data_IF_505987925903
#
_entry.id   IF_505987925903
#
_cell.length_a   1.000
_cell.length_b   1.000
_cell.length_c   1.000
_cell.angle_alpha   90.00
_cell.angle_beta   90.00
_cell.angle_gamma   90.00
#
_symmetry.space_group_name_H-M   'P 1'
#
loop_
_entity.id
_entity.type
_entity.pdbx_description
1 polymer ?
#
# COMPACT_ATOMS: atom_id res chain seq x y z
N UNK A 1 54.75 -56.22 -2.80
CA UNK A 1 53.98 -54.55 -2.67
C UNK A 1 52.27 -55.22 -2.50
N UNK A 2 51.77 -54.60 -1.37
CA UNK A 2 50.47 -54.57 -0.83
C UNK A 2 49.71 -55.93 -0.64
N UNK A 3 49.07 -56.28 0.75
CA UNK A 3 48.37 -57.50 1.48
C UNK A 3 47.06 -57.05 1.03
N UNK A 4 45.96 -57.89 1.26
CA UNK A 4 44.92 -57.74 2.19
C UNK A 4 44.41 -59.17 2.69
N UNK A 5 44.69 -59.38 3.83
CA UNK A 5 44.46 -60.52 4.90
C UNK A 5 43.25 -60.04 5.79
N UNK A 6 42.41 -60.87 5.81
CA UNK A 6 41.09 -60.93 6.64
C UNK A 6 41.02 -61.20 8.34
N UNK A 7 40.53 -60.31 9.04
CA UNK A 7 39.77 -61.69 10.33
C UNK A 7 38.27 -60.97 10.90
N UNK A 8 37.86 -61.72 11.05
CA UNK A 8 36.37 -62.08 11.95
C UNK A 8 36.75 -61.66 13.50
N UNK A 9 35.45 -61.39 14.28
CA UNK A 9 35.44 -62.10 15.90
C UNK A 9 35.03 -60.47 16.55
N UNK A 10 34.75 -60.40 17.54
CA UNK A 10 33.72 -60.91 18.61
C UNK A 10 33.13 -59.71 19.05
N UNK A 11 32.05 -60.37 19.73
CA UNK A 11 31.34 -59.80 20.99
C UNK A 11 31.29 -60.30 22.73
N UNK A 12 31.74 -60.37 23.33
CA UNK A 12 30.55 -59.68 24.39
C UNK A 12 30.66 -59.15 25.70
N UNK A 13 29.23 -58.81 26.60
CA UNK A 13 29.19 -58.65 27.95
C UNK A 13 29.14 -57.54 28.48
N UNK A 14 27.84 -57.53 29.62
CA UNK A 14 27.42 -56.55 30.29
C UNK A 14 27.94 -56.50 31.66
N UNK A 15 28.24 -55.46 32.61
CA UNK A 15 28.36 -54.89 33.88
C UNK A 15 27.11 -54.10 34.49
N UNK A 16 26.72 -54.23 35.47
CA UNK A 16 25.84 -53.42 35.93
C UNK A 16 26.14 -52.51 37.29
N UNK A 17 25.89 -51.51 37.48
CA UNK A 17 25.82 -50.69 38.99
C UNK A 17 24.54 -50.08 39.36
N UNK A 18 24.36 -50.04 40.85
CA UNK A 18 23.52 -49.51 41.45
C UNK A 18 24.17 -48.10 42.23
N UNK A 19 23.08 -47.41 42.75
CA UNK A 19 21.66 -46.90 42.96
C UNK A 19 21.64 -45.27 43.13
N UNK A 20 20.86 -44.37 43.29
CA UNK A 20 20.00 -43.57 43.90
C UNK A 20 18.86 -42.64 43.34
N UNK A 21 17.89 -42.71 44.40
CA UNK A 21 16.65 -42.07 43.74
C UNK A 21 16.68 -40.95 44.71
N UNK A 22 16.61 -39.48 44.78
CA UNK A 22 16.20 -38.69 45.39
C UNK A 22 14.93 -38.05 45.24
N UNK A 23 14.05 -38.05 46.37
CA UNK A 23 12.64 -37.94 46.13
C UNK A 23 11.99 -36.46 47.05
N UNK A 24 11.33 -35.46 46.22
CA UNK A 24 11.32 -34.12 47.04
C UNK A 24 9.69 -33.92 46.71
N UNK A 25 9.14 -34.36 47.93
CA UNK A 25 7.45 -33.77 47.45
C UNK A 25 7.13 -32.89 48.91
N UNK A 26 6.84 -31.65 48.49
CA UNK A 26 6.75 -30.54 49.56
C UNK A 26 5.95 -29.53 48.69
N UNK A 27 5.17 -28.87 48.23
CA UNK A 27 3.57 -28.92 48.75
C UNK A 27 2.83 -27.17 48.28
N UNK A 28 1.47 -27.12 48.17
CA UNK A 28 0.45 -26.08 48.25
C UNK A 28 0.44 -24.85 47.06
N UNK A 29 -0.49 -24.73 46.06
CA UNK A 29 -1.18 -23.82 46.46
C UNK A 29 -0.94 -22.60 45.31
N UNK A 30 -1.90 -23.01 43.84
CA UNK A 30 -2.33 -22.81 43.54
C UNK A 30 -2.82 -21.05 43.27
N UNK A 31 -2.21 -20.15 42.53
CA UNK A 31 -2.65 -18.81 42.12
C UNK A 31 -1.73 -18.73 40.87
N UNK A 32 -1.85 -19.39 40.09
CA UNK A 32 -0.53 -18.87 38.65
C UNK A 32 -1.57 -19.31 37.29
N UNK A 33 -3.05 -19.56 37.46
CA UNK A 33 -3.51 -20.23 36.25
C UNK A 33 -4.14 -19.38 35.54
N UNK A 34 -4.22 -17.83 35.36
CA UNK A 34 -4.89 -16.79 34.63
C UNK A 34 -3.85 -16.40 33.64
N UNK A 35 -2.63 -16.49 33.62
CA UNK A 35 -1.58 -16.15 33.04
C UNK A 35 -0.98 -16.55 31.92
N UNK A 36 -1.04 -17.92 31.69
CA UNK A 36 -1.00 -18.77 30.73
C UNK A 36 -1.85 -19.11 29.30
N UNK A 37 -2.82 -18.45 29.43
CA UNK A 37 -3.67 -18.31 28.39
C UNK A 37 -3.21 -16.62 27.50
N UNK A 38 -2.42 -16.09 28.20
CA UNK A 38 -1.97 -14.53 27.26
C UNK A 38 -0.89 -14.80 26.20
N UNK A 39 -0.21 -15.65 27.07
CA UNK A 39 1.40 -15.91 26.39
C UNK A 39 1.66 -16.88 25.44
N UNK A 40 0.39 -17.90 25.32
CA UNK A 40 0.68 -18.93 24.17
C UNK A 40 0.00 -18.14 22.63
N UNK A 41 -0.46 -16.82 22.67
CA UNK A 41 -0.30 -15.99 21.63
C UNK A 41 1.06 -15.07 21.30
N UNK A 42 1.71 -15.46 22.01
CA UNK A 42 2.92 -14.61 21.66
C UNK A 42 3.70 -15.21 21.44
N UNK A 43 4.30 -16.61 22.09
CA UNK A 43 5.10 -17.75 21.95
C UNK A 43 5.36 -18.36 20.35
N UNK A 44 4.78 -18.33 19.48
CA UNK A 44 4.37 -18.47 18.20
C UNK A 44 5.39 -17.34 17.46
N UNK A 45 6.19 -16.25 17.87
CA UNK A 45 7.24 -15.56 17.16
C UNK A 45 8.56 -15.43 17.42
N UNK A 46 9.15 -16.79 18.51
CA UNK A 46 10.41 -16.62 19.18
C UNK A 46 11.43 -17.05 18.35
N UNK A 47 11.40 -17.68 17.50
CA UNK A 47 12.46 -18.23 16.57
C UNK A 47 13.79 -17.65 15.91
N UNK A 48 14.07 -16.82 16.87
CA UNK A 48 15.29 -15.65 17.16
C UNK A 48 16.04 -15.03 18.19
N UNK A 49 16.83 -16.36 18.83
CA UNK A 49 16.64 -16.02 20.35
C UNK A 49 17.66 -14.57 21.13
N UNK A 50 18.59 -14.24 20.63
CA UNK A 50 19.28 -12.97 21.16
C UNK A 50 19.05 -11.78 20.97
N UNK A 51 18.15 -11.34 19.98
CA UNK A 51 18.06 -10.18 19.93
C UNK A 51 16.86 -9.90 20.58
N UNK A 52 15.69 -10.64 20.45
CA UNK A 52 14.38 -10.70 21.01
C UNK A 52 14.30 -10.29 22.71
N UNK A 53 15.76 -10.92 23.23
CA UNK A 53 15.84 -10.61 24.80
C UNK A 53 15.86 -9.84 24.87
N UNK A 54 16.79 -8.85 24.37
CA UNK A 54 16.82 -7.44 24.86
C UNK A 54 15.82 -6.47 24.69
N UNK A 55 15.56 -6.57 23.51
CA UNK A 55 14.24 -5.41 22.84
C UNK A 55 13.13 -6.04 24.21
N UNK A 56 12.89 -7.25 24.03
CA UNK A 56 11.65 -7.66 25.77
C UNK A 56 11.90 -7.35 26.75
N UNK A 57 13.19 -6.78 27.18
CA UNK A 57 13.65 -6.16 28.38
C UNK A 57 13.31 -4.96 28.43
N UNK A 58 13.50 -3.88 27.00
CA UNK A 58 13.62 -2.28 26.74
C UNK A 58 12.03 -2.38 26.76
N UNK A 59 11.17 -3.32 26.46
CA UNK A 59 9.78 -2.74 26.15
C UNK A 59 8.86 -2.96 27.38
N UNK A 60 9.35 -4.16 28.31
CA UNK A 60 9.39 -4.31 29.68
C UNK A 60 9.16 -2.84 30.99
N UNK A 61 10.72 -2.73 30.72
CA UNK A 61 11.34 -1.48 30.99
C UNK A 61 10.34 -0.08 31.00
N UNK A 62 10.36 -0.24 29.81
CA UNK A 62 9.11 1.51 29.38
C UNK A 62 7.86 0.75 29.68
N UNK A 63 7.52 -0.16 30.07
CA UNK A 63 5.67 -0.80 30.33
C UNK A 63 5.77 -0.34 32.06
N UNK A 64 7.02 -0.95 32.81
CA UNK A 64 6.85 -0.79 34.03
C UNK A 64 6.97 0.74 34.66
N UNK A 65 7.81 2.09 33.44
CA UNK A 65 7.67 2.88 34.38
C UNK A 65 6.77 4.17 32.94
N UNK A 66 5.61 3.28 32.59
CA UNK A 66 4.33 3.71 31.61
C UNK A 66 4.88 4.96 30.44
N UNK A 67 6.14 4.66 30.22
CA UNK A 67 6.74 6.04 29.28
C UNK A 67 5.24 5.97 28.25
N UNK A 68 5.38 7.54 27.89
CA UNK A 68 4.42 7.88 26.75
C UNK A 68 5.05 7.56 25.11
N UNK A 69 4.10 7.32 24.34
CA UNK A 69 4.80 6.49 22.62
C UNK A 69 5.39 7.76 22.70
N UNK A 70 5.15 8.93 22.94
CA UNK A 70 6.14 10.34 22.45
C UNK A 70 7.77 10.47 22.65
N UNK A 71 7.77 9.78 24.55
CA UNK A 71 8.54 9.79 25.03
C UNK A 71 9.94 9.02 24.61
N UNK A 72 9.26 7.50 24.21
CA UNK A 72 10.46 6.74 23.30
C UNK A 72 10.40 6.71 22.10
N UNK A 73 9.51 7.55 20.85
CA UNK A 73 10.03 7.95 20.02
C UNK A 73 11.04 9.19 19.81
N UNK A 74 11.16 10.14 20.74
CA UNK A 74 12.09 10.80 21.05
C UNK A 74 13.23 9.94 21.22
N UNK A 75 12.94 8.97 22.58
CA UNK A 75 14.39 7.98 22.54
C UNK A 75 15.11 7.31 21.68
N UNK A 76 13.92 6.97 21.10
CA UNK A 76 14.71 6.09 20.01
C UNK A 76 15.15 6.89 18.71
N UNK A 77 15.74 8.19 18.34
CA UNK A 77 15.59 8.82 17.53
C UNK A 77 15.06 8.72 16.30
N UNK A 78 13.73 8.28 16.25
CA UNK A 78 12.80 8.68 15.62
C UNK A 78 12.37 10.14 15.10
N UNK A 79 12.88 11.22 15.24
CA UNK A 79 13.41 12.78 15.32
C UNK A 79 14.02 12.97 13.32
N UNK A 80 13.02 12.97 12.49
CA UNK A 80 13.45 13.63 11.40
C UNK A 80 12.56 13.32 10.34
N UNK A 81 13.13 13.16 8.99
CA UNK A 81 12.34 13.27 7.80
C UNK A 81 11.02 11.76 8.20
N UNK A 82 9.98 11.57 7.80
CA UNK A 82 9.37 10.62 7.21
C UNK A 82 9.94 9.29 7.13
N UNK A 83 10.46 9.29 5.75
CA UNK A 83 11.14 8.31 5.20
C UNK A 83 12.11 7.85 6.13
N UNK A 84 13.18 8.40 6.70
CA UNK A 84 14.36 7.92 7.34
C UNK A 84 13.40 7.16 9.25
N UNK A 85 12.16 7.77 9.48
CA UNK A 85 11.55 6.96 10.48
C UNK A 85 10.61 5.78 9.88
N UNK A 86 10.59 5.81 9.06
CA UNK A 86 9.40 4.43 8.33
C UNK A 86 10.80 3.65 8.08
N UNK A 87 11.74 3.76 7.53
CA UNK A 87 13.04 2.66 7.52
C UNK A 87 13.29 2.18 8.80
N UNK A 88 13.64 3.23 9.64
CA UNK A 88 14.61 2.97 10.92
C UNK A 88 14.20 1.49 11.75
N UNK A 89 14.78 0.87 11.55
CA UNK A 89 13.90 -0.73 12.76
C UNK A 89 13.64 -0.80 13.96
N UNK A 90 14.09 -0.01 14.40
CA UNK A 90 13.16 0.51 15.45
C UNK A 90 11.69 1.45 15.54
N UNK A 91 11.07 1.41 14.57
CA UNK A 91 9.64 1.87 14.43
C UNK A 91 9.42 0.16 14.47
N UNK A 92 9.51 -0.95 14.47
CA UNK A 92 8.71 -1.77 15.06
C UNK A 92 8.84 -2.49 16.12
N UNK A 93 10.24 -2.01 16.75
CA UNK A 93 10.05 -2.22 18.38
C UNK A 93 8.92 -1.21 19.22
N UNK A 94 9.06 0.09 18.63
CA UNK A 94 7.74 1.48 18.86
C UNK A 94 6.82 0.78 18.98
N UNK A 95 5.77 -0.20 17.67
CA UNK A 95 4.99 -0.52 17.37
C UNK A 95 4.38 -2.06 18.34
N UNK A 96 5.14 -2.70 18.56
CA UNK A 96 5.39 -3.87 19.57
C UNK A 96 5.09 -3.42 21.08
N UNK A 97 5.82 -2.25 21.27
CA UNK A 97 5.35 -1.31 22.68
C UNK A 97 3.96 -0.74 22.40
N UNK A 98 3.30 -0.41 21.76
CA UNK A 98 2.15 0.50 22.02
C UNK A 98 1.25 -0.82 21.59
N UNK A 99 1.25 -1.93 21.05
CA UNK A 99 0.17 -3.03 21.28
C UNK A 99 0.53 -3.63 22.73
N UNK A 100 1.97 -3.66 23.28
CA UNK A 100 1.79 -3.96 24.64
C UNK A 100 1.40 -2.95 25.57
N UNK A 101 1.63 -1.98 25.93
CA UNK A 101 0.76 -0.50 25.94
C UNK A 101 -0.85 -0.50 26.19
N UNK A 102 -1.45 -1.20 24.87
CA UNK A 102 -2.52 -1.01 24.52
C UNK A 102 -3.30 -2.18 25.21
N UNK A 103 -2.94 -2.95 25.30
CA UNK A 103 -3.51 -4.27 26.13
C UNK A 103 -2.99 -4.67 27.40
N UNK A 104 -2.06 -3.51 28.23
CA UNK A 104 -2.34 -3.43 29.83
C UNK A 104 -3.27 -2.61 30.33
N UNK A 105 -3.08 -1.57 29.37
CA UNK A 105 -4.27 -0.10 29.17
C UNK A 105 -5.22 0.25 28.19
N UNK A 106 -6.28 -0.70 28.68
CA UNK A 106 -7.28 -0.71 27.89
C UNK A 106 -8.26 1.01 27.36
N UNK A 107 -8.15 1.11 28.13
CA UNK A 107 -8.75 2.53 28.97
C UNK A 107 -8.02 3.69 28.33
N UNK A 108 -6.75 3.74 28.19
CA UNK A 108 -6.18 4.72 27.77
C UNK A 108 -4.99 4.36 26.74
N UNK A 109 -5.65 3.83 25.58
CA UNK A 109 -5.30 3.50 24.06
C UNK A 109 -4.42 4.08 23.29
N UNK A 110 -3.28 4.03 23.04
CA UNK A 110 -2.58 5.23 22.06
C UNK A 110 -2.45 4.70 20.36
N UNK A 111 -1.83 5.33 19.81
CA UNK A 111 -2.03 5.01 18.45
C UNK A 111 -0.79 5.26 17.59
N UNK A 112 0.01 4.41 17.01
CA UNK A 112 1.04 4.96 16.80
C UNK A 112 1.04 5.88 15.03
N UNK A 113 0.06 5.21 14.16
CA UNK A 113 -0.13 5.99 13.28
C UNK A 113 -0.58 7.38 13.27
N UNK A 114 -1.34 7.55 14.96
CA UNK A 114 -1.98 8.91 15.02
C UNK A 114 -0.85 10.54 15.70
N UNK A 115 0.39 9.09 15.89
CA UNK A 115 1.69 9.86 17.21
C UNK A 115 2.18 10.59 15.55
N UNK A 116 2.48 9.31 14.64
CA UNK A 116 3.09 9.85 13.66
C UNK A 116 2.99 10.88 12.99
N UNK A 117 1.18 10.81 12.07
CA UNK A 117 0.64 11.72 11.99
C UNK A 117 0.69 13.25 12.40
N UNK A 118 0.73 13.39 13.65
CA UNK A 118 0.76 14.23 14.78
C UNK A 118 2.27 14.98 14.67
N UNK A 119 3.23 14.68 14.71
CA UNK A 119 4.25 15.00 14.45
C UNK A 119 4.65 15.37 13.16
N UNK A 120 4.63 14.65 11.59
CA UNK A 120 5.41 14.68 10.54
C UNK A 120 3.95 15.15 9.20
N UNK A 121 2.38 15.15 9.80
CA UNK A 121 1.62 15.71 8.96
C UNK A 121 1.44 14.37 7.82
N UNK A 122 0.00 14.33 7.58
CA UNK A 122 -0.84 13.60 7.17
C UNK A 122 -0.28 12.76 5.52
N UNK A 123 0.20 13.65 4.96
CA UNK A 123 0.74 13.25 3.40
C UNK A 123 2.06 12.94 3.10
N UNK A 124 3.17 13.15 3.76
CA UNK A 124 3.62 12.57 3.65
C UNK A 124 4.11 11.46 4.72
N UNK A 125 3.56 11.14 5.62
CA UNK A 125 3.05 9.92 6.32
C UNK A 125 2.39 9.00 5.20
N UNK A 126 1.67 9.38 4.82
CA UNK A 126 1.01 8.56 3.36
C UNK A 126 1.91 7.91 2.23
N UNK A 127 2.56 9.16 1.92
CA UNK A 127 3.73 9.12 0.93
C UNK A 127 4.81 7.73 1.13
N UNK A 128 5.40 8.38 2.41
CA UNK A 128 6.55 7.39 2.94
C UNK A 128 5.88 6.17 3.20
N UNK A 129 4.87 5.70 3.91
CA UNK A 129 4.25 3.89 4.21
C UNK A 129 4.26 3.74 2.51
N UNK A 130 3.98 4.23 1.41
CA UNK A 130 3.48 3.84 0.32
C UNK A 130 5.06 3.85 -0.42
N UNK A 131 5.58 4.15 -0.02
CA UNK A 131 7.23 3.89 -0.36
C UNK A 131 8.01 2.96 0.42
N UNK A 132 7.72 2.96 1.80
CA UNK A 132 8.31 1.65 2.74
C UNK A 132 7.88 0.24 1.92
N UNK A 133 6.57 0.47 1.69
CA UNK A 133 5.66 -1.54 1.76
C UNK A 133 6.87 -1.56 0.15
N UNK A 134 7.68 -1.55 -0.46
CA UNK A 134 8.56 -2.02 -1.58
C UNK A 134 9.80 -2.50 -0.95
N UNK A 135 10.20 -2.25 0.36
CA UNK A 135 11.50 -3.09 1.10
C UNK A 135 11.11 -3.89 1.89
N UNK A 136 11.84 -5.47 1.71
CA UNK A 136 10.47 -6.63 2.27
C UNK A 136 10.89 -6.48 4.39
N UNK A 137 11.88 -5.60 4.49
CA UNK A 137 12.13 -5.34 6.04
C UNK A 137 11.16 -4.25 6.91
N UNK A 138 10.43 -3.35 6.06
CA UNK A 138 9.28 -2.48 6.53
C UNK A 138 8.33 -2.62 5.73
N UNK A 139 8.30 -3.60 4.84
CA UNK A 139 6.93 -3.75 4.24
C UNK A 139 5.97 -4.24 5.19
N UNK A 140 6.13 -5.08 5.73
CA UNK A 140 4.44 -5.44 7.41
C UNK A 140 4.28 -4.41 7.95
N UNK A 141 5.09 -3.39 8.72
CA UNK A 141 5.00 -2.17 9.71
C UNK A 141 4.12 -1.23 8.91
N UNK A 142 4.91 -0.97 7.54
CA UNK A 142 4.30 -0.30 6.61
C UNK A 142 2.80 -0.09 5.67
N UNK A 143 2.95 -1.91 5.54
CA UNK A 143 1.32 -2.40 5.38
C UNK A 143 0.19 -2.30 6.94
N UNK A 144 1.01 -2.57 8.09
CA UNK A 144 -0.02 -2.37 9.12
C UNK A 144 -0.40 -0.68 9.12
N UNK A 145 0.41 -0.06 9.52
CA UNK A 145 0.34 1.27 9.64
C UNK A 145 -0.66 2.23 8.48
N UNK A 146 -0.20 1.84 7.18
CA UNK A 146 -1.33 2.34 6.11
C UNK A 146 -2.61 1.58 6.44
N UNK A 147 -2.75 0.55 6.48
CA UNK A 147 -4.02 -0.05 6.73
C UNK A 147 -4.56 0.96 8.05
N UNK A 148 -3.90 1.21 9.21
CA UNK A 148 -4.87 2.46 10.10
C UNK A 148 -4.70 3.64 9.61
N UNK A 149 -4.26 3.84 8.72
CA UNK A 149 -4.16 5.45 8.01
C UNK A 149 -5.42 5.86 7.15
N UNK A 150 -5.83 4.65 6.17
CA UNK A 150 -7.04 4.47 5.63
C UNK A 150 -8.11 3.89 6.43
N UNK A 151 -8.49 3.24 7.47
CA UNK A 151 -9.62 3.04 8.39
C UNK A 151 -9.61 4.39 9.18
N UNK A 152 -8.61 5.42 9.17
CA UNK A 152 -8.42 6.51 10.01
C UNK A 152 -8.74 7.91 8.98
N UNK A 153 -9.02 7.51 7.20
CA UNK A 153 -9.68 8.42 6.93
C UNK A 153 -11.20 8.49 6.46
N UNK A 154 -11.49 6.91 6.41
CA UNK A 154 -13.06 6.57 6.38
C UNK A 154 -13.50 7.20 7.36
N UNK A 155 -12.92 6.52 8.81
CA UNK A 155 -13.90 7.43 10.03
C UNK A 155 -13.83 8.58 10.05
N UNK A 156 -13.12 9.38 9.64
CA UNK A 156 -13.24 10.99 9.24
C UNK A 156 -13.81 11.30 7.92
N UNK A 157 -14.35 10.23 7.55
CA UNK A 157 -15.58 10.67 6.17
C UNK A 157 -15.26 11.28 5.02
N UNK A 158 -13.62 11.65 5.13
CA UNK A 158 -13.18 11.38 4.01
C UNK A 158 -13.84 10.58 2.43
N UNK A 159 -14.06 11.72 1.54
CA UNK A 159 -14.21 10.91 0.36
C UNK A 159 -13.10 10.69 -0.49
N UNK A 160 -13.42 10.19 -1.77
CA UNK A 160 -12.45 9.64 -2.20
C UNK A 160 -11.63 11.01 -3.34
N UNK A 161 -12.19 11.69 -3.54
CA UNK A 161 -11.60 12.91 -3.82
C UNK A 161 -10.94 13.62 -2.91
N UNK A 162 -11.52 13.69 -1.59
CA UNK A 162 -10.44 14.54 -0.22
C UNK A 162 -9.34 13.66 -0.57
N UNK A 163 -9.08 12.12 -0.49
CA UNK A 163 -8.14 11.39 -0.22
C UNK A 163 -7.30 11.79 -1.93
N UNK A 164 -7.35 11.98 -2.92
CA UNK A 164 -6.91 12.25 -4.37
C UNK A 164 -6.32 13.88 -4.11
N UNK A 165 -7.15 14.49 -3.71
CA UNK A 165 -5.97 15.97 -3.31
C UNK A 165 -5.17 16.36 -1.87
N UNK A 166 -5.50 14.89 -0.99
CA UNK A 166 -4.30 14.70 0.15
C UNK A 166 -3.36 14.00 -0.34
N UNK A 167 -3.21 13.29 -1.20
CA UNK A 167 -2.34 12.64 -2.14
C UNK A 167 -1.21 13.68 -2.76
N UNK A 168 -1.89 14.84 -3.39
CA UNK A 168 -1.37 15.33 -4.31
C UNK A 168 -0.76 15.14 -5.60
N UNK A 169 -1.97 14.00 -6.11
CA UNK A 169 -1.60 13.50 -6.89
C UNK A 169 -2.52 14.44 -8.82
N UNK A 170 -2.65 15.14 -8.57
CA UNK A 170 -2.90 16.64 -9.35
C UNK A 170 -1.35 17.12 -9.75
N UNK A 171 -0.82 17.50 -9.02
CA UNK A 171 0.30 17.97 -8.93
C UNK A 171 1.37 17.32 -9.64
N UNK A 172 1.67 15.93 -9.91
CA UNK A 172 2.04 15.37 -10.61
C UNK A 172 2.23 15.74 -11.94
N UNK A 173 0.73 15.91 -12.44
CA UNK A 173 0.42 16.22 -14.32
C UNK A 173 0.65 15.10 -14.71
N UNK A 174 1.59 14.86 -15.75
CA UNK A 174 1.50 13.73 -16.26
C UNK A 174 2.17 12.93 -15.76
N UNK A 175 3.16 13.14 -14.87
CA UNK A 175 3.68 12.08 -14.36
C UNK A 175 2.80 11.41 -12.93
N UNK A 176 1.73 11.64 -13.03
CA UNK A 176 0.80 10.71 -12.06
C UNK A 176 0.86 9.36 -12.12
N UNK A 177 1.06 9.13 -13.46
CA UNK A 177 0.74 7.40 -13.73
C UNK A 177 2.51 6.54 -13.24
N UNK A 178 2.92 7.43 -12.90
CA UNK A 178 4.22 6.60 -11.99
C UNK A 178 3.79 6.88 -10.23
N UNK A 179 2.69 7.06 -10.07
CA UNK A 179 2.68 7.72 -8.79
C UNK A 179 2.11 6.59 -7.56
N UNK A 180 3.05 6.01 -6.51
CA UNK A 180 3.01 5.38 -5.88
C UNK A 180 1.31 5.54 -4.37
N UNK A 181 1.26 6.76 -5.00
CA UNK A 181 -0.22 7.52 -4.46
C UNK A 181 -1.23 6.82 -4.90
N UNK A 182 -1.03 5.95 -6.67
CA UNK A 182 -2.45 5.31 -6.85
C UNK A 182 -2.18 4.02 -6.09
N UNK A 183 -1.67 3.39 -6.07
CA UNK A 183 -1.41 2.15 -4.99
C UNK A 183 -2.10 2.30 -3.68
N UNK A 184 -2.13 3.42 -3.14
CA UNK A 184 -2.89 3.83 -1.84
C UNK A 184 -4.53 4.22 -2.00
N UNK A 185 -4.14 5.40 -3.17
CA UNK A 185 -6.10 5.48 -3.35
C UNK A 185 -6.19 4.06 -4.32
N UNK A 186 -6.14 3.42 -4.73
CA UNK A 186 -6.85 1.95 -4.99
C UNK A 186 -7.64 1.14 -4.05
N UNK A 187 -6.33 1.54 -3.04
CA UNK A 187 -6.63 0.79 -1.58
C UNK A 187 -8.06 1.31 -0.85
N UNK A 188 -7.47 2.51 -0.92
CA UNK A 188 -8.66 3.46 -0.19
C UNK A 188 -10.30 3.61 -0.62
N UNK A 189 -10.00 3.12 -2.14
CA UNK A 189 -11.31 3.34 -3.26
C UNK A 189 -12.40 1.83 -2.82
N UNK A 190 -11.21 0.80 -2.46
CA UNK A 190 -11.60 -0.61 -2.03
C UNK A 190 -12.19 -0.67 -0.62
N UNK A 191 -11.51 0.01 -0.04
CA UNK A 191 -11.89 0.17 1.54
C UNK A 191 -13.43 1.31 1.16
N UNK A 192 -13.40 2.07 0.41
CA UNK A 192 -14.40 3.10 0.48
C UNK A 192 -15.76 2.10 -0.19
N UNK A 193 -15.94 1.69 -0.85
CA UNK A 193 -16.45 1.03 -1.99
C UNK A 193 -17.47 -0.19 -0.90
N UNK A 194 -16.36 -0.93 -0.04
CA UNK A 194 -16.83 -2.11 0.81
C UNK A 194 -17.96 -1.41 2.30
N UNK A 195 -17.83 -0.01 2.04
CA UNK A 195 -18.32 0.77 3.20
C UNK A 195 -19.44 1.53 2.75
N UNK A 196 -19.19 2.07 1.35
CA UNK A 196 -20.30 2.95 1.13
C UNK A 196 -20.81 1.99 -0.28
N UNK A 197 -21.88 1.18 -0.43
CA UNK A 197 -22.14 0.81 -1.25
C UNK A 197 -23.20 1.66 -2.34
N UNK A 198 -23.34 2.73 -1.77
CA UNK A 198 -24.49 3.32 -2.54
C UNK A 198 -23.73 4.41 -3.59
N UNK A 199 -22.18 4.90 -3.23
CA UNK A 199 -21.49 5.59 -3.30
C UNK A 199 -20.05 5.27 -4.22
N UNK A 200 -20.18 3.89 -4.84
CA UNK A 200 -19.13 3.15 -5.43
C UNK A 200 -18.50 4.38 -6.26
N UNK A 201 -17.18 4.09 -6.24
CA UNK A 201 -16.64 4.58 -7.55
C UNK A 201 -15.63 3.70 -7.80
N UNK A 202 -14.73 4.13 -8.80
CA UNK A 202 -13.61 3.00 -9.52
C UNK A 202 -12.53 4.59 -10.08
N UNK A 203 -10.96 3.85 -10.24
CA UNK A 203 -9.88 4.26 -10.41
C UNK A 203 -10.29 5.52 -11.65
N UNK A 204 -10.48 5.37 -12.29
CA UNK A 204 -10.93 5.93 -13.67
C UNK A 204 -11.89 7.54 -12.71
N UNK A 205 -13.39 6.96 -12.49
CA UNK A 205 -14.04 8.00 -11.87
C UNK A 205 -13.09 8.93 -11.28
N UNK A 206 -12.32 8.30 -10.32
CA UNK A 206 -12.00 9.02 -8.97
C UNK A 206 -10.65 9.87 -9.48
N UNK A 207 -9.87 9.58 -10.39
CA UNK A 207 -8.90 10.22 -11.46
C UNK A 207 -9.45 11.41 -12.25
N UNK A 208 -10.69 10.67 -12.65
CA UNK A 208 -11.43 12.10 -13.52
C UNK A 208 -11.63 13.21 -12.60
N UNK A 209 -12.45 13.02 -11.97
CA UNK A 209 -12.89 13.97 -11.05
C UNK A 209 -11.89 14.76 -10.30
N UNK A 210 -10.70 13.93 -10.13
CA UNK A 210 -9.69 14.71 -9.09
C UNK A 210 -8.80 16.21 -10.36
N UNK A 211 -9.02 14.92 -11.48
CA UNK A 211 -8.50 16.27 -12.38
C UNK A 211 -9.03 17.52 -12.86
N UNK A 212 -10.65 16.91 -12.48
CA UNK A 212 -11.42 18.28 -12.57
C UNK A 212 -12.35 18.06 -14.02
N UNK A 213 -12.71 16.90 -14.13
CA UNK A 213 -13.44 16.24 -15.31
C UNK A 213 -13.33 15.83 -16.18
N UNK A 214 -13.93 15.13 -16.89
CA UNK A 214 -13.73 14.19 -18.00
C UNK A 214 -13.08 14.46 -19.15
N UNK A 215 -13.02 15.98 -19.29
CA UNK A 215 -12.52 16.69 -20.46
C UNK A 215 -11.08 16.80 -20.18
N UNK A 216 -10.85 17.54 -18.48
CA UNK A 216 -9.51 17.90 -17.93
C UNK A 216 -8.43 16.45 -17.90
N UNK A 217 -9.38 15.46 -17.93
CA UNK A 217 -8.59 14.08 -17.45
C UNK A 217 -8.20 13.57 -18.87
N UNK A 218 -9.12 13.68 -20.35
CA UNK A 218 -8.29 13.61 -21.78
C UNK A 218 -7.01 13.86 -21.90
N UNK A 219 -7.16 15.55 -21.48
CA UNK A 219 -6.26 16.21 -21.68
C UNK A 219 -4.94 15.38 -21.21
N UNK A 220 -4.91 15.67 -19.98
CA UNK A 220 -3.78 14.60 -19.28
C UNK A 220 -3.24 13.54 -19.47
N UNK A 221 -4.46 12.32 -20.22
CA UNK A 221 -3.98 11.39 -20.53
C UNK A 221 -3.50 11.65 -21.96
N UNK A 222 -3.71 12.51 -22.83
CA UNK A 222 -3.45 12.89 -24.06
C UNK A 222 -2.10 13.22 -24.60
N UNK A 223 -1.63 14.16 -23.37
CA UNK A 223 -0.45 14.74 -22.85
C UNK A 223 0.77 13.71 -22.29
N UNK A 224 0.38 12.57 -21.91
CA UNK A 224 1.31 12.08 -21.16
C UNK A 224 1.41 10.81 -21.79
N UNK A 225 0.53 10.58 -23.39
CA UNK A 225 1.12 9.73 -24.35
C UNK A 225 1.91 10.67 -25.27
N UNK A 226 1.91 11.68 -25.66
CA UNK A 226 3.28 11.91 -26.37
C UNK A 226 4.59 11.97 -26.03
N UNK A 227 4.72 11.25 -24.92
CA UNK A 227 6.06 11.02 -24.36
C UNK A 227 6.26 9.67 -24.05
N UNK A 228 7.03 8.61 -24.75
CA UNK A 228 7.24 7.68 -24.82
C UNK A 228 7.20 6.64 -23.26
N UNK A 229 7.82 7.31 -22.13
CA UNK A 229 7.87 6.88 -21.07
C UNK A 229 6.70 6.80 -20.73
N UNK A 230 5.99 8.32 -20.47
CA UNK A 230 4.60 8.09 -19.76
C UNK A 230 3.82 7.04 -20.67
N UNK A 231 3.56 7.29 -21.84
CA UNK A 231 2.96 6.25 -22.54
C UNK A 231 2.68 4.98 -22.26
N UNK A 232 3.83 4.59 -22.16
CA UNK A 232 3.67 2.91 -21.68
C UNK A 232 2.86 2.23 -20.30
N UNK A 233 2.72 3.79 -19.49
CA UNK A 233 1.51 3.68 -18.31
C UNK A 233 0.19 4.56 -18.53
N UNK A 234 -0.21 5.55 -19.29
CA UNK A 234 -1.14 6.39 -19.59
C UNK A 234 -2.00 5.17 -20.42
N UNK A 235 -1.54 4.71 -21.64
CA UNK A 235 -2.02 4.10 -22.54
C UNK A 235 -3.09 2.92 -21.85
N UNK A 236 -3.29 2.74 -21.01
CA UNK A 236 -4.57 1.71 -19.71
C UNK A 236 -5.39 2.84 -19.95
N UNK A 237 -5.28 3.68 -19.32
CA UNK A 237 -6.08 5.24 -19.06
C UNK A 237 -7.27 5.39 -20.53
N UNK A 238 -5.98 5.61 -21.28
CA UNK A 238 -6.81 6.48 -22.47
C UNK A 238 -7.77 5.06 -23.27
N UNK A 239 -7.24 3.93 -23.00
CA UNK A 239 -7.89 2.17 -23.50
C UNK A 239 -9.67 2.51 -22.64
N UNK A 240 -9.19 2.53 -21.31
CA UNK A 240 -10.58 2.68 -20.27
C UNK A 240 -11.33 3.91 -21.07
N UNK A 241 -10.84 4.97 -21.31
CA UNK A 241 -11.71 5.83 -21.73
C UNK A 241 -12.52 5.84 -22.85
N UNK A 242 -11.42 5.82 -24.10
CA UNK A 242 -11.98 5.30 -25.47
C UNK A 242 -13.27 4.11 -25.12
N UNK A 243 -13.13 2.71 -24.45
CA UNK A 243 -14.35 1.63 -24.55
C UNK A 243 -15.00 2.42 -23.58
N UNK A 244 -15.49 3.89 -22.88
CA UNK A 244 -16.57 3.93 -21.97
C UNK A 244 -17.33 5.21 -22.88
N UNK A 245 -16.44 5.38 -24.18
CA UNK A 245 -17.41 6.80 -24.72
C UNK A 245 -18.04 5.90 -25.98
N UNK A 246 -17.08 4.85 -26.62
CA UNK A 246 -17.67 3.40 -27.12
C UNK A 246 -18.74 3.20 -26.72
N UNK A 247 -18.75 2.37 -25.57
CA UNK A 247 -20.30 1.92 -24.70
C UNK A 247 -21.41 3.17 -24.34
N UNK A 248 -20.79 4.07 -24.79
CA UNK A 248 -22.06 5.24 -24.86
C UNK A 248 -22.43 5.50 -26.21
N UNK A 249 -22.41 4.82 -27.03
CA UNK A 249 -22.31 5.44 -28.43
C UNK A 249 -22.10 6.40 -28.86
N UNK A 250 -21.04 7.35 -28.41
CA UNK A 250 -20.23 8.46 -28.40
C UNK A 250 -19.70 8.14 -29.76
N UNK A 251 -19.45 8.74 -30.92
CA UNK A 251 -18.72 9.04 -31.90
C UNK A 251 -17.86 9.79 -31.61
N UNK A 252 -16.58 10.35 -32.28
CA UNK A 252 -15.47 11.08 -32.15
C UNK A 252 -16.56 12.62 -32.42
N UNK A 253 -17.31 13.30 -32.60
CA UNK A 253 -18.26 14.52 -32.80
C UNK A 253 -18.70 14.56 -31.75
N UNK A 254 -19.27 13.39 -31.39
CA UNK A 254 -20.38 13.26 -29.90
C UNK A 254 -19.50 13.63 -28.73
N UNK A 255 -18.03 12.86 -28.64
CA UNK A 255 -17.20 13.19 -27.79
C UNK A 255 -16.82 14.89 -27.72
N UNK A 256 -16.61 15.66 -28.24
CA UNK A 256 -16.54 17.29 -28.29
C UNK A 256 -17.62 17.55 -27.67
N UNK A 257 -19.24 17.13 -28.15
CA UNK A 257 -20.14 17.64 -27.54
C UNK A 257 -20.38 17.22 -26.13
N UNK A 258 -20.61 15.95 -25.85
CA UNK A 258 -20.83 15.30 -24.45
C UNK A 258 -19.58 15.13 -23.50
N UNK A 259 -18.44 15.26 -23.89
CA UNK A 259 -17.01 15.45 -23.09
C UNK A 259 -16.52 16.40 -22.96
N UNK A 260 -16.37 17.50 -24.26
CA UNK A 260 -15.67 19.21 -23.96
C UNK A 260 -16.69 19.74 -24.00
N UNK A 261 -18.08 19.35 -23.93
CA UNK A 261 -19.08 20.53 -23.61
C UNK A 261 -19.10 21.44 -24.63
N UNK A 262 -18.27 21.35 -25.86
CA UNK A 262 -19.14 22.46 -27.39
C UNK A 262 -20.84 22.21 -27.98
N UNK A 263 -21.06 22.93 -27.86
CA UNK A 263 -22.35 22.87 -29.04
C UNK A 263 -22.01 22.22 -30.43
N UNK A 264 -22.88 21.57 -30.55
CA UNK A 264 -23.04 21.32 -32.50
C UNK A 264 -22.38 22.10 -33.73
N UNK A 265 -23.34 23.75 -33.48
CA UNK A 265 -22.34 24.48 -34.13
C UNK A 265 -20.85 25.29 -33.90
N UNK A 266 -20.66 25.00 -32.63
CA UNK A 266 -19.17 25.52 -32.41
C UNK A 266 -18.06 24.38 -32.42
N UNK A 267 -18.37 22.88 -32.56
CA UNK A 267 -17.37 21.84 -32.67
C UNK A 267 -15.70 22.47 -33.34
N UNK A 268 -16.44 23.36 -34.66
CA UNK A 268 -15.33 23.12 -35.28
C UNK A 268 -14.35 24.08 -34.64
N UNK A 269 -14.47 25.27 -33.55
CA UNK A 269 -13.84 26.22 -32.49
C UNK A 269 -12.94 25.33 -31.26
N UNK A 270 -12.97 24.08 -31.50
CA UNK A 270 -12.43 22.95 -30.41
C UNK A 270 -10.92 23.26 -30.29
N UNK A 271 -10.56 23.12 -29.28
CA UNK A 271 -8.99 23.39 -29.52
C UNK A 271 -8.05 21.97 -29.56
N UNK A 272 -6.60 22.56 -30.29
CA UNK A 272 -5.88 21.69 -30.63
C UNK A 272 -5.81 20.45 -30.16
N UNK A 273 -5.53 20.10 -28.42
CA UNK A 273 -5.53 19.42 -27.51
C UNK A 273 -6.51 18.31 -27.55
N UNK A 274 -7.83 19.12 -28.11
CA UNK A 274 -8.90 18.27 -27.87
C UNK A 274 -9.70 17.76 -28.80
N UNK A 275 -9.22 18.37 -30.32
CA UNK A 275 -8.76 17.85 -31.47
C UNK A 275 -7.68 16.57 -31.69
N UNK A 276 -6.63 16.50 -30.68
CA UNK A 276 -5.94 15.49 -30.69
C UNK A 276 -7.03 14.22 -29.81
N UNK A 277 -7.41 14.47 -29.20
CA UNK A 277 -8.07 13.82 -28.30
C UNK A 277 -9.11 12.88 -29.28
N UNK A 278 -10.05 13.64 -30.09
CA UNK A 278 -10.93 12.61 -30.45
C UNK A 278 -10.73 12.37 -32.14
N UNK A 279 -9.42 12.69 -33.02
CA UNK A 279 -9.35 12.40 -33.82
C UNK A 279 -7.87 11.13 -33.40
N UNK A 280 -7.44 11.05 -32.33
CA UNK A 280 -6.85 9.52 -31.90
C UNK A 280 -8.12 8.76 -31.68
N UNK A 281 -9.22 8.79 -30.90
CA UNK A 281 -9.95 8.21 -30.64
C UNK A 281 -11.12 7.62 -32.15
N UNK A 282 -10.85 8.71 -32.80
CA UNK A 282 -11.59 7.88 -34.20
C UNK A 282 -10.40 7.40 -34.97
N UNK A 283 -9.62 6.93 -34.75
CA UNK A 283 -8.96 5.79 -35.19
C UNK A 283 -9.49 4.39 -34.70
N UNK A 284 -9.99 4.30 -33.23
CA UNK A 284 -10.61 3.48 -32.71
C UNK A 284 -11.58 2.53 -32.90
N UNK A 285 -12.61 4.34 -32.87
CA UNK A 285 -13.67 3.84 -33.29
C UNK A 285 -14.07 3.42 -34.96
N UNK A 286 -13.74 3.76 -35.89
CA UNK A 286 -13.60 3.35 -37.30
C UNK A 286 -13.20 2.29 -37.39
N UNK A 287 -12.12 1.71 -37.01
CA UNK A 287 -11.68 -0.08 -36.57
C UNK A 287 -12.67 -0.52 -35.85
N UNK A 288 -13.43 -0.32 -35.29
CA UNK A 288 -14.35 -0.72 -34.32
C UNK A 288 -15.87 -1.06 -35.58
N UNK A 289 -15.91 0.04 -35.91
CA UNK A 289 -17.05 0.23 -36.99
C UNK A 289 -16.90 -0.26 -38.32
N UNK A 290 -16.06 -1.19 -38.78
CA UNK A 290 -15.64 -1.64 -39.71
C UNK A 290 -15.00 -0.38 -41.04
N UNK A 291 -14.94 0.97 -40.90
CA UNK A 291 -14.90 1.81 -41.76
C UNK A 291 -13.29 1.92 -42.44
N UNK A 292 -13.37 2.08 -43.39
CA UNK A 292 -11.81 1.39 -43.59
C UNK A 292 -11.47 2.75 -44.42
N UNK A 293 -10.17 2.92 -44.14
CA UNK A 293 -9.32 4.41 -44.22
C UNK A 293 -8.91 4.54 -45.16
N UNK A 294 -10.30 4.03 -46.41
CA UNK A 294 -9.63 4.46 -48.05
C UNK A 294 -9.54 5.99 -48.21
N UNK A 295 -8.21 6.51 -47.63
CA UNK A 295 -8.41 8.09 -47.59
C UNK A 295 -6.63 8.68 -47.77
N UNK A 296 -5.70 7.85 -48.38
CA UNK A 296 -4.34 8.64 -49.04
C UNK A 296 -3.88 7.88 -50.38
N UNK A 297 -4.25 7.84 -51.10
CA UNK A 297 -4.08 7.72 -52.67
C UNK A 297 -2.31 8.51 -52.69
N UNK A 298 -1.42 8.19 -52.44
CA UNK A 298 0.01 8.87 -52.59
C UNK A 298 -0.47 8.74 -54.23
N UNK A 299 -0.63 10.01 -55.00
CA UNK A 299 -0.47 9.94 -55.86
C UNK A 299 0.94 10.34 -56.33
N UNK A 300 1.70 8.55 -57.16
CA UNK A 300 3.01 9.15 -57.45
C UNK A 300 3.07 9.78 -58.63
N UNK A 301 3.39 10.62 -58.93
CA UNK A 301 4.04 11.61 -60.19
C UNK A 301 4.87 11.16 -60.58
N UNK A 302 5.34 10.20 -61.94
CA UNK A 302 6.10 10.17 -62.13
C UNK A 302 6.73 11.85 -63.08
#
# INVERSE_FOLDING_TARGET
MVTAHSFVVEQPRILTKRILRVQTVSSENDEERVIGAAVSSVASHLTTGALKAADFVKLRTWLYHQKSVDDILDTLLLTGKMDDIIQNPNLKLLDDYVVMFNNKYPDRKVSLIKTLKARHGEIDLANALSRAKQFEHTKDIATKLQRQQLKGWLNRKKSVDDVFALLKIKEEGTRFVFCRQLETMEAYIKLFNAKNPRQKTNMYEALSHGFGGEDKFAIVISQAMTRPVTALKAVKYQYVMFNRWFAKDYDPMTVLIKVFKYSEDDVAKALPEEKLVTDTYKLLYNKAMGISDHGVVIGHRR
#
